data_IF_852060667500
#
_entry.id   IF_852060667500
#
_cell.length_a   1.000
_cell.length_b   1.000
_cell.length_c   1.000
_cell.angle_alpha   90.00
_cell.angle_beta   90.00
_cell.angle_gamma   90.00
#
_symmetry.space_group_name_H-M   'P 1'
#
loop_
_entity.id
_entity.type
_entity.pdbx_description
1 polymer ?
#
# COMPACT_ATOMS: atom_id res chain seq x y z
N UNK A 1 -27.03 7.80 1.82
CA UNK A 1 -25.90 7.14 3.17
C UNK A 1 -25.57 8.12 3.87
N UNK A 2 -26.06 8.90 5.00
CA UNK A 2 -25.46 10.59 5.48
C UNK A 2 -23.48 10.00 5.67
N UNK A 3 -23.54 9.11 5.77
CA UNK A 3 -22.13 9.29 6.05
C UNK A 3 -21.18 9.50 4.81
N UNK A 4 -21.82 8.35 4.31
CA UNK A 4 -21.11 8.54 2.41
C UNK A 4 -20.92 9.94 1.95
N UNK A 5 -21.87 10.98 1.83
CA UNK A 5 -21.95 11.86 1.50
C UNK A 5 -21.14 13.36 2.28
N UNK A 6 -20.77 12.76 3.56
CA UNK A 6 -20.18 13.61 3.91
C UNK A 6 -18.43 13.62 3.46
N UNK A 7 -17.78 12.22 3.47
CA UNK A 7 -16.65 11.62 3.48
C UNK A 7 -16.64 12.26 1.94
N UNK A 8 -17.51 12.13 0.86
CA UNK A 8 -16.77 12.18 -0.37
C UNK A 8 -17.18 14.18 -0.78
N UNK A 9 -17.96 14.74 -0.29
CA UNK A 9 -18.16 16.18 -0.47
C UNK A 9 -17.41 17.10 0.85
N UNK A 10 -16.58 16.54 1.55
CA UNK A 10 -15.88 17.77 2.35
C UNK A 10 -14.22 16.47 2.64
N UNK A 11 -13.76 15.60 2.27
CA UNK A 11 -12.31 15.36 2.32
C UNK A 11 -11.45 14.75 0.85
N UNK A 12 -10.58 15.36 1.41
CA UNK A 12 -9.32 14.47 -0.52
C UNK A 12 -8.55 13.60 0.06
N UNK A 13 -8.42 12.96 -0.68
CA UNK A 13 -8.25 11.52 -0.65
C UNK A 13 -7.15 10.95 -1.50
N UNK A 14 -5.60 11.11 -1.36
CA UNK A 14 -5.05 10.84 -2.33
C UNK A 14 -4.34 9.41 -2.24
N UNK A 15 -4.11 8.87 -3.43
CA UNK A 15 -3.49 7.53 -3.29
C UNK A 15 -2.10 8.08 -4.32
N UNK A 16 -1.38 7.28 -3.59
CA UNK A 16 -0.28 7.17 -4.21
C UNK A 16 0.50 5.31 -3.81
N UNK A 17 0.95 5.23 -5.16
CA UNK A 17 1.26 4.08 -5.86
C UNK A 17 2.93 4.62 -5.89
N UNK A 18 3.69 3.48 -5.31
CA UNK A 18 5.41 3.90 -5.48
C UNK A 18 5.56 2.37 -6.69
N UNK A 19 6.63 2.50 -7.45
CA UNK A 19 6.06 1.64 -8.44
C UNK A 19 7.84 1.78 -9.13
N UNK A 20 8.92 2.13 -8.63
CA UNK A 20 10.16 2.21 -9.45
C UNK A 20 10.66 1.22 -10.03
N UNK A 21 11.77 1.31 -10.79
CA UNK A 21 12.00 0.01 -11.58
C UNK A 21 13.03 -1.07 -11.31
N UNK A 22 14.05 -0.97 -10.60
CA UNK A 22 14.86 -1.91 -10.10
C UNK A 22 14.56 -2.82 -9.25
N UNK A 23 13.33 -3.64 -9.44
CA UNK A 23 13.04 -4.56 -8.47
C UNK A 23 13.64 -5.65 -7.97
N UNK A 24 14.85 -5.72 -6.85
CA UNK A 24 15.26 -6.43 -6.42
C UNK A 24 15.32 -8.33 -6.79
N UNK A 25 13.88 -8.27 -6.06
CA UNK A 25 13.79 -10.07 -6.05
C UNK A 25 12.89 -10.54 -7.31
N UNK A 26 11.87 -9.74 -7.67
CA UNK A 26 11.76 -10.11 -8.96
C UNK A 26 11.97 -9.12 -9.90
N UNK A 27 12.88 -9.33 -10.86
CA UNK A 27 13.06 -8.21 -12.41
C UNK A 27 11.72 -7.53 -12.76
N UNK A 28 11.83 -6.30 -13.07
CA UNK A 28 10.30 -5.74 -13.55
C UNK A 28 8.99 -6.05 -12.97
N UNK A 29 8.90 -6.13 -11.41
CA UNK A 29 7.75 -6.91 -10.90
C UNK A 29 6.77 -6.14 -11.76
N UNK A 30 6.58 -4.60 -11.75
CA UNK A 30 5.34 -3.95 -11.40
C UNK A 30 4.48 -4.06 -13.12
N UNK A 31 5.66 -4.48 -13.73
CA UNK A 31 4.94 -4.73 -15.11
C UNK A 31 4.67 -6.12 -15.68
N UNK A 32 4.79 -7.35 -14.99
CA UNK A 32 5.03 -8.49 -15.15
C UNK A 32 3.43 -8.81 -15.09
N UNK A 33 3.14 -9.90 -16.02
CA UNK A 33 1.82 -10.09 -16.47
C UNK A 33 1.07 -10.75 -15.51
N UNK A 34 -0.08 -10.00 -14.53
CA UNK A 34 -0.83 -11.02 -14.15
C UNK A 34 -2.61 -11.22 -14.63
N UNK A 35 -2.82 -12.66 -15.41
CA UNK A 35 -3.95 -12.95 -15.68
C UNK A 35 -4.06 -11.55 -17.11
N UNK A 36 -2.78 -11.56 -18.15
CA UNK A 36 -2.96 -10.38 -19.25
C UNK A 36 -2.60 -8.68 -18.59
N UNK A 37 -2.59 -8.70 -17.43
CA UNK A 37 -2.73 -7.35 -17.09
C UNK A 37 -1.13 -6.73 -15.66
N UNK A 38 -0.22 -6.27 -16.54
CA UNK A 38 0.68 -5.73 -15.67
C UNK A 38 0.43 -5.44 -14.40
N UNK A 39 1.20 -6.21 -12.88
CA UNK A 39 0.93 -5.85 -11.55
C UNK A 39 0.31 -4.83 -11.15
N UNK A 40 0.92 -3.76 -11.93
CA UNK A 40 0.31 -2.21 -11.28
C UNK A 40 -0.79 -2.02 -11.67
N UNK A 41 -1.33 -2.47 -12.77
CA UNK A 41 -2.78 -2.15 -13.16
C UNK A 41 -3.52 -2.31 -11.79
N UNK A 42 -3.78 -3.57 -11.40
CA UNK A 42 -4.51 -3.63 -10.33
C UNK A 42 -4.37 -2.57 -9.56
N UNK A 43 -3.16 -2.09 -8.71
CA UNK A 43 -3.48 -0.95 -7.75
C UNK A 43 -4.00 0.37 -8.15
N UNK A 44 -3.62 0.34 -9.73
CA UNK A 44 -4.47 1.85 -10.52
C UNK A 44 -5.88 1.54 -10.27
N UNK A 45 -6.40 0.36 -11.08
CA UNK A 45 -7.69 0.30 -11.10
C UNK A 45 -8.62 -0.32 -9.83
N UNK A 46 -7.73 -0.33 -8.68
CA UNK A 46 -9.01 -0.44 -7.34
C UNK A 46 -8.75 1.16 -6.40
N UNK A 47 -7.15 2.06 -6.79
CA UNK A 47 -7.76 3.31 -6.33
C UNK A 47 -8.77 4.07 -7.32
N UNK A 48 -8.99 3.74 -8.28
CA UNK A 48 -9.79 4.33 -9.35
C UNK A 48 -11.39 3.99 -9.35
N UNK A 49 -11.69 2.63 -8.77
CA UNK A 49 -12.94 2.13 -8.40
C UNK A 49 -13.38 2.71 -6.85
N UNK A 50 -12.22 3.17 -5.88
CA UNK A 50 -13.03 3.89 -4.85
C UNK A 50 -13.81 4.57 -4.90
N UNK A 51 -14.60 4.86 -3.63
CA UNK A 51 -15.63 5.89 -3.53
C UNK A 51 -15.01 6.61 -3.16
N UNK A 52 -14.24 6.84 -2.62
CA UNK A 52 -13.61 7.67 -1.72
C UNK A 52 -12.30 8.49 -2.34
N UNK A 53 -11.67 7.94 -2.81
CA UNK A 53 -9.90 8.23 -3.78
C UNK A 53 -10.16 9.69 -4.46
N UNK A 54 -10.14 11.21 -4.42
CA UNK A 54 -10.36 11.78 -5.38
C UNK A 54 -8.76 12.21 -6.70
N UNK A 55 -8.01 11.82 -5.95
CA UNK A 55 -6.46 11.27 -6.55
C UNK A 55 -6.06 10.17 -6.57
N UNK A 56 -5.52 9.77 -7.96
CA UNK A 56 -4.65 9.23 -7.86
C UNK A 56 -2.94 9.28 -8.71
N UNK A 57 -1.52 9.02 -7.97
CA UNK A 57 -0.59 9.13 -8.45
C UNK A 57 -0.11 8.44 -8.00
N UNK A 58 0.74 7.63 -9.54
CA UNK A 58 2.14 6.80 -9.67
C UNK A 58 3.06 7.01 -9.05
N UNK A 59 4.24 6.96 -8.50
CA UNK A 59 5.55 7.69 -8.24
C UNK A 59 6.58 6.93 -8.83
N UNK A 60 7.10 7.07 -9.86
CA UNK A 60 7.86 5.97 -10.77
C UNK A 60 8.82 6.18 -11.41
N UNK A 61 10.24 5.69 -11.38
CA UNK A 61 11.52 6.33 -12.46
C UNK A 61 11.29 4.94 -13.70
N UNK A 62 10.47 4.36 -13.93
CA UNK A 62 10.29 3.80 -15.39
C UNK A 62 9.64 3.76 -16.17
N UNK A 63 10.05 4.17 -17.35
CA UNK A 63 9.46 4.62 -18.75
C UNK A 63 7.85 3.71 -18.82
N UNK A 64 8.10 2.24 -18.70
CA UNK A 64 7.02 1.70 -19.23
C UNK A 64 5.99 1.17 -17.92
N UNK A 65 6.35 1.86 -16.93
CA UNK A 65 5.18 2.48 -15.72
C UNK A 65 4.36 3.37 -15.73
N UNK A 66 5.26 4.58 -16.65
CA UNK A 66 4.82 5.92 -17.08
C UNK A 66 3.93 5.65 -18.36
N UNK A 67 4.29 4.87 -19.05
CA UNK A 67 3.51 4.64 -20.29
C UNK A 67 1.77 4.18 -19.62
N UNK A 68 1.88 3.01 -18.81
CA UNK A 68 1.03 2.10 -18.26
C UNK A 68 0.13 3.34 -17.16
N UNK A 69 0.32 3.83 -16.39
CA UNK A 69 -0.21 5.07 -15.63
C UNK A 69 -0.90 5.94 -16.99
N UNK A 70 -0.21 6.56 -17.59
CA UNK A 70 -0.62 7.27 -18.61
C UNK A 70 -2.42 6.99 -19.55
N UNK A 71 -2.22 5.62 -19.98
CA UNK A 71 -3.04 5.19 -20.37
C UNK A 71 -4.20 4.56 -19.43
N UNK A 72 -3.86 4.91 -18.38
CA UNK A 72 -5.25 4.24 -17.16
C UNK A 72 -5.53 6.12 -16.74
N UNK A 73 -5.13 6.75 -17.37
CA UNK A 73 -5.50 8.36 -17.40
C UNK A 73 -5.42 8.94 -15.87
N UNK A 74 -4.43 8.43 -14.95
CA UNK A 74 -3.62 8.95 -14.01
C UNK A 74 -2.65 9.56 -13.51
N UNK A 75 -2.59 10.33 -12.36
CA UNK A 75 -1.21 11.27 -12.39
C UNK A 75 0.13 10.80 -12.61
N UNK A 76 1.18 10.77 -13.14
CA UNK A 76 2.74 10.43 -12.78
C UNK A 76 3.84 10.70 -12.40
N UNK A 77 3.79 11.18 -11.39
CA UNK A 77 5.02 11.59 -10.47
C UNK A 77 6.52 10.56 -10.73
N UNK A 78 7.31 11.44 -11.97
CA UNK A 78 8.47 11.39 -11.98
C UNK A 78 9.22 11.12 -11.05
N UNK A 79 9.93 10.25 -10.71
CA UNK A 79 10.57 9.16 -9.04
C UNK A 79 11.89 10.67 -9.42
N UNK A 80 12.96 11.51 -8.46
CA UNK A 80 13.58 12.03 -8.39
C UNK A 80 14.54 10.85 -8.56
N UNK A 81 16.32 10.74 -9.02
CA UNK A 81 17.02 9.54 -8.71
C UNK A 81 17.62 9.23 -7.29
N UNK A 82 17.86 10.28 -6.47
CA UNK A 82 18.16 10.54 -5.39
C UNK A 82 16.65 9.60 -3.86
N UNK A 83 15.56 9.75 -4.72
CA UNK A 83 14.39 8.44 -3.99
C UNK A 83 14.29 7.14 -5.12
N UNK A 84 15.48 6.89 -5.66
CA UNK A 84 15.45 5.51 -6.37
C UNK A 84 15.95 4.32 -5.88
N UNK A 85 17.14 5.01 -4.73
CA UNK A 85 17.91 4.15 -3.96
C UNK A 85 17.07 2.60 -2.71
N UNK A 86 17.44 1.74 -2.85
CA UNK A 86 17.28 0.61 -1.73
C UNK A 86 17.33 1.19 -0.09
N UNK A 87 17.90 1.83 0.31
CA UNK A 87 17.77 2.64 1.36
C UNK A 87 16.94 4.10 1.63
N UNK A 88 15.88 4.11 0.65
CA UNK A 88 15.10 5.45 1.15
C UNK A 88 13.87 4.46 1.28
N UNK A 89 13.18 5.27 2.37
CA UNK A 89 11.93 4.53 2.55
C UNK A 89 11.14 5.20 2.13
N UNK A 90 9.97 4.11 2.25
CA UNK A 90 8.66 4.35 1.65
C UNK A 90 7.91 6.07 1.87
N UNK A 91 8.03 5.82 3.44
CA UNK A 91 7.52 7.64 3.65
C UNK A 91 8.04 8.83 3.04
N UNK A 92 9.54 8.42 2.55
CA UNK A 92 10.36 9.88 1.51
C UNK A 92 9.95 9.58 0.75
N UNK A 93 9.11 9.15 -0.17
CA UNK A 93 8.83 8.66 -1.66
C UNK A 93 7.28 9.76 -1.89
N UNK A 94 6.48 8.88 -0.90
CA UNK A 94 5.28 9.34 -0.58
C UNK A 94 5.01 10.80 -0.21
N UNK A 95 6.26 11.19 0.78
CA UNK A 95 5.77 12.56 0.94
C UNK A 95 6.14 13.78 0.21
N UNK A 96 7.31 13.28 -0.70
CA UNK A 96 7.70 13.73 -1.99
C UNK A 96 6.24 13.87 -2.83
N UNK A 97 5.40 12.70 -3.31
CA UNK A 97 4.10 13.26 -3.93
C UNK A 97 3.40 14.05 -3.38
N UNK A 98 3.10 14.06 -2.03
CA UNK A 98 2.44 14.36 -0.70
C UNK A 98 2.17 15.60 -0.87
N UNK A 99 3.37 16.40 -0.64
CA UNK A 99 3.43 17.73 -0.78
C UNK A 99 3.72 18.66 -1.97
N UNK A 100 2.95 17.98 -3.04
CA UNK A 100 2.06 18.78 -4.05
C UNK A 100 0.81 18.17 -4.35
N UNK A 101 0.02 17.88 -3.13
CA UNK A 101 -1.28 17.97 -2.95
C UNK A 101 -2.21 18.47 -1.61
N UNK A 102 -3.05 19.24 -1.79
CA UNK A 102 -4.14 19.48 -0.99
C UNK A 102 -4.60 18.20 -0.73
N UNK A 103 -4.60 17.35 0.45
CA UNK A 103 -4.88 16.15 0.94
C UNK A 103 -5.12 16.28 2.31
N UNK A 104 -6.48 15.45 2.74
CA UNK A 104 -6.58 14.88 4.49
C UNK A 104 -5.70 13.91 4.34
N UNK A 105 -5.77 13.17 3.47
CA UNK A 105 -5.44 11.53 4.11
C UNK A 105 -4.66 11.32 2.58
N UNK A 106 -3.88 10.43 3.05
CA UNK A 106 -2.84 9.61 1.61
C UNK A 106 -2.83 8.41 2.01
N UNK A 107 -3.57 7.71 0.76
CA UNK A 107 -3.47 6.07 0.48
C UNK A 107 -2.61 5.57 0.04
N UNK A 108 -1.20 4.72 0.93
CA UNK A 108 -0.38 4.18 -0.06
C UNK A 108 -0.67 2.69 -0.36
N UNK A 109 -0.58 2.76 -1.70
CA UNK A 109 -0.67 1.13 -2.38
C UNK A 109 0.42 1.01 -3.20
N UNK A 110 0.67 -0.44 -2.45
CA UNK A 110 1.48 -1.31 -2.65
C UNK A 110 1.43 -2.19 -3.49
N UNK A 111 1.58 -2.39 -5.34
CA UNK A 111 1.21 -2.97 -6.47
C UNK A 111 1.62 -4.66 -6.22
N UNK A 112 2.43 -4.94 -5.25
CA UNK A 112 2.24 -6.30 -4.46
C UNK A 112 1.30 -7.22 -4.41
N UNK A 113 0.02 -6.37 -3.78
CA UNK A 113 -1.08 -6.73 -3.61
C UNK A 113 -2.52 -6.75 -4.71
N UNK A 114 -2.43 -7.62 -5.63
CA UNK A 114 -3.25 -7.80 -6.84
C UNK A 114 -4.58 -8.41 -6.53
N UNK A 115 -4.94 -8.90 -5.13
CA UNK A 115 -5.85 -9.44 -4.54
C UNK A 115 -6.87 -8.46 -3.57
N UNK A 116 -6.54 -7.36 -3.60
CA UNK A 116 -6.99 -6.20 -2.67
C UNK A 116 -8.15 -5.58 -3.60
N UNK A 117 -9.47 -5.41 -3.32
CA UNK A 117 -10.88 -5.05 -3.62
C UNK A 117 -10.75 -3.80 -3.48
N UNK A 118 -11.33 -2.87 -4.20
CA UNK A 118 -11.86 -1.49 -4.09
C UNK A 118 -13.10 -1.58 -2.98
N UNK A 119 -13.92 -2.61 -2.43
CA UNK A 119 -14.30 -2.27 -1.52
C UNK A 119 -13.65 -2.56 0.01
N UNK A 120 -12.65 -3.50 0.01
CA UNK A 120 -11.80 -3.32 0.93
C UNK A 120 -11.07 -2.66 1.59
N UNK A 121 -10.56 -1.08 0.51
CA UNK A 121 -10.18 -0.05 0.57
C UNK A 121 -11.00 0.70 0.96
N UNK A 122 -11.75 1.19 0.43
CA UNK A 122 -13.28 1.73 1.10
C UNK A 122 -13.77 1.44 2.06
N UNK A 123 -14.16 0.13 2.52
CA UNK A 123 -13.95 -0.48 4.05
C UNK A 123 -12.78 0.30 5.42
N UNK A 124 -11.64 0.29 4.92
CA UNK A 124 -10.60 0.86 5.72
C UNK A 124 -10.66 2.33 5.76
N UNK A 125 -11.23 3.36 4.41
CA UNK A 125 -11.23 4.76 4.39
C UNK A 125 -12.21 5.20 5.68
N UNK A 126 -13.60 4.55 5.36
CA UNK A 126 -14.84 4.85 6.11
C UNK A 126 -13.98 4.29 7.57
N UNK A 127 -13.82 3.61 7.57
CA UNK A 127 -13.11 3.74 9.82
C UNK A 127 -12.04 4.64 9.89
N UNK A 128 -11.34 4.22 8.93
CA UNK A 128 -9.77 5.47 9.44
C UNK A 128 -10.80 7.08 9.90
N UNK A 129 -11.55 7.44 8.65
CA UNK A 129 -12.20 8.45 9.11
C UNK A 129 -13.91 8.38 10.30
N UNK A 130 -14.29 7.75 10.27
CA UNK A 130 -14.77 7.46 11.17
C UNK A 130 -14.79 7.66 12.81
N UNK A 131 -13.35 6.78 12.69
CA UNK A 131 -13.04 6.80 14.36
C UNK A 131 -11.96 7.88 14.28
N UNK A 132 -11.61 8.89 13.77
CA UNK A 132 -11.18 9.51 13.58
C UNK A 132 -9.41 9.23 13.88
N UNK A 133 -8.76 8.00 12.82
CA UNK A 133 -7.52 7.82 12.94
C UNK A 133 -6.46 8.31 12.58
N UNK A 134 -5.56 8.92 13.04
CA UNK A 134 -3.95 9.18 12.71
C UNK A 134 -3.78 8.08 11.13
N UNK A 135 -3.68 6.99 11.74
CA UNK A 135 -2.83 5.85 10.62
C UNK A 135 -3.78 4.61 11.01
N UNK A 136 -3.63 4.16 9.50
CA UNK A 136 -4.17 2.64 9.60
C UNK A 136 -3.53 1.83 8.72
N UNK A 137 -3.49 0.62 9.05
CA UNK A 137 -2.31 -0.22 7.95
C UNK A 137 -2.70 -1.69 8.05
N UNK A 138 -2.94 -2.16 6.73
CA UNK A 138 -3.12 -3.43 6.22
C UNK A 138 -2.25 -4.73 7.04
N UNK A 139 -3.42 -5.37 8.06
CA UNK A 139 -2.73 -6.89 8.37
C UNK A 139 -3.40 -8.00 8.41
N UNK A 140 -2.51 -8.72 8.55
CA UNK A 140 -2.75 -10.60 8.14
C UNK A 140 -2.90 -11.16 9.56
N UNK A 141 -3.36 -11.96 10.52
CA UNK A 141 -3.65 -12.50 11.72
C UNK A 141 -2.81 -13.86 11.15
N UNK A 142 -1.64 -14.02 11.66
CA UNK A 142 -0.88 -15.36 10.97
C UNK A 142 -0.07 -15.92 12.43
N UNK A 143 -0.77 -16.34 13.66
CA UNK A 143 -0.27 -16.79 14.68
C UNK A 143 0.65 -17.85 14.53
N UNK A 144 1.91 -18.01 14.93
CA UNK A 144 3.02 -19.41 14.68
C UNK A 144 4.08 -18.86 15.72
N UNK A 145 4.12 -20.32 15.97
CA UNK A 145 6.01 -20.48 16.96
C UNK A 145 6.63 -19.80 16.20
N UNK A 146 7.91 -19.08 16.71
CA UNK A 146 9.06 -18.57 16.26
C UNK A 146 10.07 -18.33 17.03
N UNK A 147 10.82 -18.11 16.57
CA UNK A 147 12.60 -18.13 16.85
C UNK A 147 13.14 -17.01 16.77
N UNK A 148 13.89 -16.31 17.51
CA UNK A 148 14.37 -15.52 17.35
C UNK A 148 16.17 -15.52 17.70
N UNK A 149 17.33 -14.74 16.91
CA UNK A 149 18.81 -15.10 17.03
C UNK A 149 18.98 -14.37 18.15
N UNK A 150 19.48 -15.09 19.23
CA UNK A 150 20.53 -13.93 20.35
C UNK A 150 21.92 -14.31 20.22
N UNK A 151 22.84 -13.53 19.69
CA UNK A 151 24.52 -14.38 19.40
C UNK A 151 24.29 -15.21 18.94
N UNK A 152 24.17 -15.62 17.84
CA UNK A 152 23.79 -16.56 17.14
C UNK A 152 23.29 -18.16 17.87
N UNK A 153 22.28 -17.73 18.53
CA UNK A 153 21.33 -19.02 19.32
C UNK A 153 20.34 -18.49 18.75
N UNK A 154 19.28 -19.87 18.44
CA UNK A 154 17.92 -19.76 18.27
C UNK A 154 17.18 -20.07 19.68
N UNK A 155 16.46 -19.14 19.72
CA UNK A 155 15.70 -18.67 20.87
C UNK A 155 14.43 -19.00 20.71
N UNK A 156 13.43 -19.42 21.05
CA UNK A 156 11.56 -19.58 21.06
C UNK A 156 11.54 -18.34 21.49
N UNK A 157 10.39 -17.56 20.93
CA UNK A 157 9.81 -16.39 21.16
C UNK A 157 8.28 -17.00 21.96
N UNK A 158 8.42 -18.23 22.43
CA UNK A 158 7.51 -18.47 23.43
C UNK A 158 7.96 -19.55 24.76
N UNK A 159 7.40 -19.24 25.46
CA UNK A 159 7.72 -19.65 26.78
C UNK A 159 6.67 -21.40 27.12
N UNK A 160 5.54 -21.12 26.51
CA UNK A 160 4.78 -22.97 26.01
C UNK A 160 5.03 -23.03 24.54
N UNK A 161 4.71 -24.29 24.03
CA UNK A 161 4.40 -24.73 22.95
C UNK A 161 3.00 -24.92 23.13
N UNK A 162 2.29 -24.18 22.44
CA UNK A 162 0.59 -24.26 22.12
C UNK A 162 0.61 -24.49 20.56
N UNK A 163 -0.52 -25.36 20.42
CA UNK A 163 -1.15 -25.69 19.23
C UNK A 163 -1.69 -24.81 18.37
N UNK A 164 -1.60 -24.08 17.23
CA UNK A 164 -1.84 -22.93 16.31
C UNK A 164 -3.17 -22.40 16.74
N UNK A 165 -4.31 -23.00 17.28
CA UNK A 165 -5.53 -22.40 17.50
C UNK A 165 -5.46 -21.61 19.08
N UNK A 166 -4.54 -22.03 19.70
CA UNK A 166 -4.06 -21.43 20.67
C UNK A 166 -3.22 -20.59 21.08
N UNK A 167 -2.57 -20.06 20.10
CA UNK A 167 -1.41 -19.31 19.89
C UNK A 167 -2.21 -17.57 19.81
N UNK A 168 -1.57 -16.47 20.22
CA UNK A 168 -2.39 -15.29 20.99
C UNK A 168 -1.69 -14.70 19.37
N UNK A 169 -2.79 -13.75 18.97
CA UNK A 169 -2.47 -13.48 17.84
C UNK A 169 -1.43 -12.71 17.29
N UNK A 170 -1.27 -13.01 16.59
CA UNK A 170 0.18 -12.00 15.80
C UNK A 170 -0.25 -11.32 14.40
N UNK A 171 -0.21 -10.20 13.84
CA UNK A 171 -0.35 -9.69 13.08
C UNK A 171 1.15 -9.30 12.36
N UNK A 172 0.82 -9.47 11.19
CA UNK A 172 1.99 -9.17 10.24
C UNK A 172 1.89 -8.13 8.98
N UNK A 173 2.35 -7.13 8.64
CA UNK A 173 1.46 -5.88 8.19
C UNK A 173 1.86 -6.75 6.35
N UNK A 174 0.80 -6.34 5.65
CA UNK A 174 0.83 -7.02 3.85
C UNK A 174 1.37 -5.98 3.30
N UNK A 175 1.49 -4.57 3.65
CA UNK A 175 1.55 -3.69 2.59
C UNK A 175 1.12 -3.82 1.19
N UNK A 176 -0.26 -4.30 1.83
CA UNK A 176 -1.44 -3.95 0.53
C UNK A 176 -1.72 -2.39 0.55
N UNK A 177 -1.83 -1.80 1.45
CA UNK A 177 -2.03 -0.36 1.63
C UNK A 177 -2.10 0.19 3.13
N UNK A 178 -1.39 1.52 3.11
CA UNK A 178 -1.20 1.99 4.76
C UNK A 178 -2.26 3.76 4.37
N UNK A 179 -3.17 4.32 5.55
CA UNK A 179 -4.04 5.08 5.47
C UNK A 179 -2.95 6.16 6.45
N UNK A 180 -3.08 7.35 6.00
CA UNK A 180 -2.10 8.69 7.20
C UNK A 180 -2.58 10.06 6.49
#
# INVERSE_FOLDING_TARGET
NMGYDLIKNKMKILAVIPARAGSKGIPNKNIRLIHNKPLIYYAIQNALNSRYITDVVVSTDSPEVEIIASQMNVNVKKRNIALCGDSITLDSVVNDVASGYDCDYVVTMQPTSPTLTATTLDNAIEYTIKNELDTLISVVNHPHLSWGDEQGKRIPNYSKRLNRQYLPPYYLETGAFLIS
#
